data_IF_581754694857
#
_entry.id   IF_581754694857
#
_cell.length_a   1.000
_cell.length_b   1.000
_cell.length_c   1.000
_cell.angle_alpha   90.00
_cell.angle_beta   90.00
_cell.angle_gamma   90.00
#
_symmetry.space_group_name_H-M   'P 1'
#
loop_
_entity.id
_entity.type
_entity.pdbx_description
1 polymer ?
#
# COMPACT_ATOMS: atom_id res chain seq x y z
N UNK A 1 67.47 11.89 19.25
CA UNK A 1 66.10 11.39 20.00
C UNK A 1 65.14 11.66 19.00
N UNK A 2 64.62 10.34 18.85
CA UNK A 2 63.47 10.76 18.19
C UNK A 2 62.23 10.69 18.95
N UNK A 3 61.31 11.51 18.61
CA UNK A 3 60.12 11.56 19.53
C UNK A 3 58.94 11.46 18.57
N UNK A 4 58.41 10.11 18.77
CA UNK A 4 57.00 9.50 18.10
C UNK A 4 55.61 10.22 18.12
N UNK A 5 54.99 11.03 17.02
CA UNK A 5 53.48 11.87 17.25
C UNK A 5 52.71 10.28 17.58
N UNK A 6 52.01 9.63 18.40
CA UNK A 6 50.79 8.91 18.97
C UNK A 6 49.66 9.79 18.32
N UNK A 7 48.80 9.41 17.10
CA UNK A 7 47.76 9.68 16.61
C UNK A 7 46.67 9.08 17.18
N UNK A 8 45.56 9.43 17.95
CA UNK A 8 44.52 9.11 18.52
C UNK A 8 43.36 9.44 17.56
N UNK A 9 42.70 8.03 17.38
CA UNK A 9 42.00 7.63 16.31
C UNK A 9 40.44 7.52 17.34
N UNK A 10 39.84 8.52 17.04
CA UNK A 10 38.84 8.90 17.69
C UNK A 10 37.66 8.13 16.80
N UNK A 11 36.99 6.56 17.40
CA UNK A 11 36.00 6.05 17.12
C UNK A 11 34.79 6.97 17.71
N UNK A 12 34.02 7.34 16.56
CA UNK A 12 32.76 7.70 17.08
C UNK A 12 32.00 6.56 16.56
N UNK A 13 31.40 6.33 17.73
CA UNK A 13 30.19 5.02 17.99
C UNK A 13 28.93 6.04 17.52
N UNK A 14 28.68 5.92 16.62
CA UNK A 14 27.30 6.52 16.56
C UNK A 14 26.30 5.66 17.15
N UNK A 15 25.95 5.44 18.22
CA UNK A 15 24.47 4.79 18.25
C UNK A 15 23.26 5.44 17.98
N UNK A 16 22.37 4.75 17.30
CA UNK A 16 21.26 5.27 17.10
C UNK A 16 20.08 5.22 18.09
N UNK A 17 19.42 5.90 18.61
CA UNK A 17 18.52 5.76 19.68
C UNK A 17 17.01 4.54 19.10
N UNK A 18 17.17 3.64 19.87
CA UNK A 18 16.01 2.79 19.77
C UNK A 18 14.99 3.45 20.04
N UNK A 19 14.12 3.88 19.85
CA UNK A 19 13.05 4.61 20.12
C UNK A 19 11.99 3.33 20.51
N UNK A 20 12.29 3.21 22.01
CA UNK A 20 10.78 1.99 22.18
C UNK A 20 9.75 2.50 22.10
N UNK A 21 9.01 1.94 20.61
CA UNK A 21 7.90 1.94 20.64
C UNK A 21 6.96 1.38 21.98
N UNK A 22 6.10 2.10 22.12
CA UNK A 22 5.17 1.56 23.27
C UNK A 22 3.83 0.92 22.39
N UNK A 23 3.67 -0.64 22.56
CA UNK A 23 2.59 -1.23 22.01
C UNK A 23 1.30 -0.66 22.99
N UNK A 24 0.34 -0.16 22.42
CA UNK A 24 -0.84 0.05 23.34
C UNK A 24 -1.73 -1.53 23.24
N UNK A 25 -1.69 -2.23 24.37
CA UNK A 25 -2.35 -3.41 24.60
C UNK A 25 -3.60 -3.51 24.12
N UNK A 26 -4.11 -4.45 23.00
CA UNK A 26 -5.31 -4.59 22.56
C UNK A 26 -6.21 -4.75 23.78
N UNK A 27 -7.37 -3.81 23.94
CA UNK A 27 -7.97 -4.11 24.87
C UNK A 27 -9.59 -5.39 24.19
N UNK A 28 -9.49 -6.06 24.55
CA UNK A 28 -10.71 -7.54 24.01
C UNK A 28 -11.79 -7.27 24.73
N UNK A 29 -12.40 -6.44 23.86
CA UNK A 29 -13.98 -6.21 23.56
C UNK A 29 -14.69 -5.99 22.61
N UNK A 30 -14.49 -7.08 21.56
CA UNK A 30 -15.91 -6.49 20.45
C UNK A 30 -16.12 -7.94 19.50
N UNK A 31 -17.43 -8.65 19.89
CA UNK A 31 -17.63 -9.88 19.55
C UNK A 31 -17.97 -9.85 17.91
N UNK A 32 -16.95 -10.82 17.54
CA UNK A 32 -17.33 -10.59 15.45
C UNK A 32 -16.06 -11.54 15.39
N UNK A 33 -15.78 -12.76 14.91
CA UNK A 33 -14.50 -12.99 13.95
C UNK A 33 -15.08 -12.58 12.74
N UNK A 34 -14.64 -11.23 12.19
CA UNK A 34 -14.57 -11.05 11.35
C UNK A 34 -13.06 -11.97 9.99
N UNK A 35 -13.11 -12.29 8.88
CA UNK A 35 -12.42 -13.20 8.05
C UNK A 35 -12.02 -11.97 7.16
N UNK A 36 -11.00 -11.35 7.21
CA UNK A 36 -11.15 -10.30 6.49
C UNK A 36 -9.80 -9.37 6.98
N UNK A 37 -8.76 -8.58 6.57
CA UNK A 37 -8.42 -7.34 5.43
C UNK A 37 -7.00 -7.44 5.55
N UNK A 38 -6.11 -7.83 4.10
CA UNK A 38 -5.78 -6.77 3.15
C UNK A 38 -5.28 -4.97 4.22
N UNK A 39 -4.81 -4.29 3.29
CA UNK A 39 -4.40 -3.00 3.26
C UNK A 39 -5.59 -2.36 4.00
N UNK A 40 -5.44 -2.14 5.16
CA UNK A 40 -6.79 -1.49 6.31
C UNK A 40 -7.28 -0.23 5.29
N UNK A 41 -9.00 -0.76 4.94
CA UNK A 41 -9.69 0.57 4.61
C UNK A 41 -10.91 0.69 5.17
N UNK A 42 -10.43 0.41 6.43
CA UNK A 42 -11.85 0.01 7.88
C UNK A 42 -12.37 1.45 7.99
N UNK A 43 -12.17 2.26 7.38
CA UNK A 43 -12.66 4.22 7.51
C UNK A 43 -13.08 4.17 5.90
N UNK A 44 -14.30 5.46 5.11
CA UNK A 44 -13.86 5.87 4.19
C UNK A 44 -13.09 7.18 4.74
N UNK A 45 -13.30 7.88 5.26
CA UNK A 45 -12.48 9.36 5.22
C UNK A 45 -11.74 9.05 6.68
N UNK A 46 -11.05 8.19 7.41
CA UNK A 46 -9.98 7.68 8.45
C UNK A 46 -8.95 7.30 8.39
N UNK A 47 -7.82 7.62 8.05
CA UNK A 47 -6.45 7.77 7.60
C UNK A 47 -5.60 6.59 8.92
N UNK A 48 -6.57 6.95 9.50
CA UNK A 48 -5.87 5.97 11.50
C UNK A 48 -6.07 4.93 11.18
N UNK A 49 -7.40 3.97 10.25
CA UNK A 49 -7.37 2.71 10.60
C UNK A 49 -7.97 2.70 8.53
N UNK A 50 -7.01 3.62 7.82
CA UNK A 50 -6.90 3.28 5.91
C UNK A 50 -5.67 3.34 5.59
N UNK A 51 -5.24 2.80 5.47
CA UNK A 51 -3.95 2.66 4.80
C UNK A 51 -3.83 2.90 3.42
N UNK A 52 -4.72 2.62 2.93
CA UNK A 52 -5.26 2.61 1.38
C UNK A 52 -5.41 4.30 1.26
N UNK A 53 -5.92 4.57 2.17
CA UNK A 53 -6.72 6.17 1.95
C UNK A 53 -4.96 7.07 2.51
N UNK A 54 -4.61 6.48 3.13
CA UNK A 54 -3.14 7.38 3.76
C UNK A 54 -2.22 6.91 2.31
N UNK A 55 -2.06 5.99 1.68
CA UNK A 55 -0.72 5.92 0.71
C UNK A 55 -1.72 7.02 -0.98
N UNK A 56 -3.29 6.87 -1.07
CA UNK A 56 -3.69 7.81 -1.58
C UNK A 56 -3.17 9.48 -1.22
N UNK A 57 -3.68 9.96 0.13
CA UNK A 57 -2.94 11.26 0.25
C UNK A 57 -2.12 11.53 0.62
N UNK A 58 -1.02 10.11 1.16
CA UNK A 58 0.54 11.22 0.34
C UNK A 58 0.84 10.98 -0.56
N UNK A 59 0.33 9.98 -1.73
CA UNK A 59 0.77 10.44 -3.07
C UNK A 59 0.16 11.90 -3.70
N UNK A 60 -0.73 12.45 -3.45
CA UNK A 60 -1.54 13.68 -3.50
C UNK A 60 -0.26 14.66 -2.89
N UNK A 61 0.09 14.71 -1.84
CA UNK A 61 1.11 15.35 -1.17
C UNK A 61 2.27 15.12 -2.29
N UNK A 62 3.04 14.45 -2.46
CA UNK A 62 3.83 14.13 -3.51
C UNK A 62 3.88 14.83 -4.68
N UNK A 63 2.44 14.61 -5.31
CA UNK A 63 2.20 15.56 -6.82
C UNK A 63 1.91 16.55 -6.40
N UNK A 64 1.33 17.76 -4.86
CA UNK A 64 1.68 18.92 -4.97
C UNK A 64 3.09 19.40 -4.52
N UNK A 65 3.89 18.51 -3.84
CA UNK A 65 5.35 19.31 -3.96
C UNK A 65 6.24 19.26 -5.13
N UNK A 66 5.66 18.34 -6.08
CA UNK A 66 6.12 18.67 -7.55
C UNK A 66 5.46 19.60 -8.24
N UNK A 67 6.45 20.82 -8.88
CA UNK A 67 6.66 21.83 -9.28
C UNK A 67 6.84 21.88 -11.25
N UNK A 68 7.27 20.82 -11.70
CA UNK A 68 7.66 20.57 -12.42
C UNK A 68 7.42 19.78 -13.65
N UNK A 69 6.35 18.79 -13.03
CA UNK A 69 5.61 17.91 -14.29
C UNK A 69 4.16 17.58 -13.82
N UNK A 70 3.72 17.55 -12.45
CA UNK A 70 2.42 18.01 -11.88
C UNK A 70 1.87 18.97 -12.72
N UNK A 71 0.18 18.96 -13.21
CA UNK A 71 0.07 20.67 -13.42
C UNK A 71 -1.31 20.99 -12.49
N UNK A 72 -1.15 21.91 -11.76
CA UNK A 72 -1.91 22.65 -11.27
C UNK A 72 -3.36 22.00 -10.58
N UNK A 73 -3.96 21.91 -12.06
CA UNK A 73 -5.50 21.25 -12.31
C UNK A 73 -5.90 19.56 -11.68
N UNK A 74 -4.43 19.13 -11.76
CA UNK A 74 -4.96 17.35 -11.04
C UNK A 74 -5.02 17.95 -9.42
N UNK A 75 -4.43 18.45 -8.88
CA UNK A 75 -4.61 18.75 -7.15
C UNK A 75 -5.81 19.41 -7.14
N UNK A 76 -6.32 20.42 -7.84
CA UNK A 76 -7.84 20.84 -7.75
C UNK A 76 -9.28 19.80 -7.52
N UNK A 77 -8.53 19.54 -8.47
CA UNK A 77 -10.15 18.40 -9.06
C UNK A 77 -9.93 16.42 -8.02
N UNK A 78 -8.73 16.28 -7.77
CA UNK A 78 -8.70 15.61 -6.82
C UNK A 78 -9.07 15.76 -5.36
N UNK A 79 -9.17 17.33 -4.86
CA UNK A 79 -10.06 17.78 -3.71
C UNK A 79 -11.03 18.30 -4.00
N UNK A 80 -11.15 18.28 -5.01
CA UNK A 80 -12.83 18.62 -5.53
C UNK A 80 -13.49 17.74 -5.15
N UNK A 81 -13.35 16.11 -6.02
CA UNK A 81 -14.36 14.85 -6.00
C UNK A 81 -13.17 13.92 -4.72
N UNK A 82 -12.76 14.56 -3.74
CA UNK A 82 -11.87 13.48 -2.77
C UNK A 82 -13.04 12.54 -2.02
N UNK A 83 -14.24 12.83 -1.90
CA UNK A 83 -15.49 12.39 -1.52
C UNK A 83 -15.38 11.16 -2.19
N UNK A 84 -15.86 11.08 -3.68
CA UNK A 84 -16.01 9.96 -4.39
C UNK A 84 -14.62 9.29 -4.57
N UNK A 85 -13.67 9.82 -4.39
CA UNK A 85 -12.52 9.16 -4.40
C UNK A 85 -12.01 8.17 -3.05
N UNK A 86 -12.35 8.97 -1.95
CA UNK A 86 -12.23 8.07 -0.92
C UNK A 86 -13.50 7.07 -0.93
N UNK A 87 -14.64 7.29 -1.23
CA UNK A 87 -15.81 6.51 -1.66
C UNK A 87 -15.23 5.10 -2.49
N UNK A 88 -14.74 5.50 -3.85
CA UNK A 88 -14.09 4.23 -4.35
C UNK A 88 -12.99 3.35 -3.66
N UNK A 89 -12.30 4.03 -2.99
CA UNK A 89 -11.08 3.58 -2.04
C UNK A 89 -11.85 2.20 -1.24
N UNK A 90 -12.20 2.70 -0.44
CA UNK A 90 -13.33 2.34 0.47
C UNK A 90 -13.97 0.84 -0.07
N UNK A 91 -14.87 1.19 -1.26
CA UNK A 91 -15.62 0.28 -1.52
C UNK A 91 -15.36 -1.18 -2.46
N UNK A 92 -14.23 -0.99 -2.77
CA UNK A 92 -13.09 -2.00 -3.32
C UNK A 92 -12.93 -3.14 -1.69
N UNK A 93 -13.49 -3.12 -0.64
CA UNK A 93 -13.39 -3.87 0.16
C UNK A 93 -14.31 -4.66 0.79
N UNK A 94 -15.63 -3.73 0.66
CA UNK A 94 -16.92 -3.27 1.32
C UNK A 94 -18.28 -3.85 0.43
N UNK A 95 -18.29 -3.37 -0.65
CA UNK A 95 -19.38 -3.64 -1.59
C UNK A 95 -19.09 -5.20 -2.97
N UNK A 96 -19.89 -5.93 -3.24
CA UNK A 96 -20.11 -6.35 -4.58
C UNK A 96 -20.11 -5.39 -5.97
N UNK A 97 -19.61 -5.51 -7.37
CA UNK A 97 -18.68 -6.64 -7.20
C UNK A 97 -17.23 -6.63 -6.94
N UNK A 98 -16.97 -5.80 -5.70
CA UNK A 98 -15.33 -4.98 -5.86
C UNK A 98 -14.54 -6.32 -4.79
N UNK A 99 -15.20 -6.78 -3.81
CA UNK A 99 -14.98 -7.47 -2.73
C UNK A 99 -14.98 -9.05 -3.20
N UNK A 100 -15.40 -9.61 -4.27
CA UNK A 100 -15.85 -10.74 -5.15
C UNK A 100 -16.54 -11.56 -3.73
N UNK A 101 -17.56 -11.17 -3.18
CA UNK A 101 -18.44 -12.10 -2.96
C UNK A 101 -17.71 -12.26 -1.05
N UNK A 102 -16.94 -11.68 -0.65
CA UNK A 102 -16.11 -11.63 0.45
C UNK A 102 -14.87 -13.04 -0.02
N UNK A 103 -14.47 -13.02 -1.17
CA UNK A 103 -13.12 -13.87 -1.27
C UNK A 103 -12.03 -12.76 -1.13
N UNK A 104 -12.41 -11.54 -2.58
CA UNK A 104 -11.58 -10.59 -2.54
C UNK A 104 -10.55 -10.88 -3.51
N UNK A 105 -10.99 -12.06 -4.35
CA UNK A 105 -9.82 -12.64 -5.18
C UNK A 105 -9.17 -11.91 -6.49
N UNK A 106 -9.89 -10.78 -6.35
CA UNK A 106 -9.92 -9.75 -7.18
C UNK A 106 -8.65 -8.53 -6.29
N UNK A 107 -8.03 -8.97 -5.58
CA UNK A 107 -7.47 -8.16 -4.64
C UNK A 107 -5.92 -8.11 -4.79
N UNK A 108 -5.90 -9.57 -5.37
CA UNK A 108 -4.41 -10.38 -5.31
C UNK A 108 -3.86 -10.58 -6.80
N UNK A 109 -2.75 -10.46 -6.92
CA UNK A 109 -2.28 -11.28 -8.25
C UNK A 109 -1.04 -11.55 -8.22
N UNK A 110 -0.74 -12.68 -8.31
CA UNK A 110 0.53 -13.01 -8.56
C UNK A 110 1.44 -12.74 -10.27
N UNK A 111 2.62 -11.93 -9.84
CA UNK A 111 2.86 -11.19 -11.33
C UNK A 111 3.53 -12.68 -12.04
N UNK A 112 4.23 -13.90 -11.54
CA UNK A 112 5.24 -14.89 -12.29
C UNK A 112 3.98 -15.84 -13.09
N UNK A 113 2.67 -16.10 -12.12
CA UNK A 113 1.72 -16.58 -12.99
C UNK A 113 0.87 -16.25 -13.66
N UNK A 114 0.43 -14.83 -13.52
CA UNK A 114 -0.67 -13.84 -14.00
C UNK A 114 -1.96 -13.88 -13.21
N UNK A 115 -2.00 -14.57 -11.90
CA UNK A 115 -3.46 -15.08 -11.62
C UNK A 115 -3.23 -14.60 -10.07
N UNK A 116 -4.37 -15.25 -9.61
CA UNK A 116 -5.02 -14.65 -8.35
C UNK A 116 -5.12 -16.01 -7.75
N UNK A 117 -5.19 -16.11 -6.14
CA UNK A 117 -4.91 -17.80 -5.64
C UNK A 117 -6.72 -18.83 -6.03
N UNK A 118 -7.28 -17.77 -6.36
CA UNK A 118 -8.26 -18.67 -7.16
C UNK A 118 -8.15 -18.68 -8.32
N UNK A 119 -8.72 -20.22 -8.72
CA UNK A 119 -8.41 -20.22 -10.17
C UNK A 119 -9.77 -20.31 -10.58
N UNK A 120 -9.40 -19.38 -12.01
CA UNK A 120 -9.96 -18.65 -12.84
C UNK A 120 -11.35 -17.37 -12.49
N UNK A 121 -10.35 -16.61 -11.15
CA UNK A 121 -10.94 -15.59 -10.71
C UNK A 121 -10.32 -14.37 -11.35
N UNK A 122 -11.24 -13.52 -11.15
CA UNK A 122 -10.58 -12.21 -11.20
C UNK A 122 -9.35 -11.87 -10.71
N UNK A 123 -8.14 -11.01 -11.21
CA UNK A 123 -6.96 -10.26 -10.62
C UNK A 123 -6.94 -9.29 -10.21
N UNK A 124 -5.93 -8.66 -9.38
CA UNK A 124 -5.55 -7.13 -9.49
C UNK A 124 -5.22 -6.68 -10.74
N UNK A 125 -4.52 -6.86 -11.42
CA UNK A 125 -4.32 -6.45 -12.74
C UNK A 125 -5.04 -5.82 -13.31
N UNK A 126 -6.00 -7.07 -14.32
CA UNK A 126 -7.35 -6.51 -14.92
C UNK A 126 -8.24 -5.56 -14.37
N UNK A 127 -8.30 -5.82 -12.78
CA UNK A 127 -9.74 -5.06 -12.54
C UNK A 127 -8.84 -3.66 -11.95
N UNK A 128 -7.54 -3.35 -11.91
CA UNK A 128 -7.60 -2.11 -11.66
C UNK A 128 -7.62 -1.62 -12.89
N UNK A 129 -6.93 -1.91 -13.46
CA UNK A 129 -7.00 -1.39 -14.96
C UNK A 129 -8.02 -1.20 -15.95
N UNK A 130 -9.22 -1.97 -15.90
CA UNK A 130 -10.46 -1.98 -16.22
C UNK A 130 -11.04 -0.75 -15.23
N UNK A 131 -10.95 -0.41 -14.07
CA UNK A 131 -11.31 0.55 -13.30
C UNK A 131 -10.81 2.47 -13.70
N UNK A 132 -9.59 2.07 -14.07
CA UNK A 132 -8.27 3.26 -14.88
C UNK A 132 -8.98 3.64 -15.57
N UNK A 133 -9.66 2.62 -17.07
CA UNK A 133 -9.72 2.94 -18.27
C UNK A 133 -11.79 3.58 -17.87
N UNK A 134 -12.08 2.96 -17.08
CA UNK A 134 -13.68 3.01 -16.50
C UNK A 134 -13.85 4.77 -16.07
N UNK A 135 -12.97 5.16 -15.27
CA UNK A 135 -12.49 6.58 -14.63
C UNK A 135 -12.48 7.46 -15.60
N UNK A 136 -11.57 7.37 -16.92
CA UNK A 136 -11.61 8.22 -17.69
C UNK A 136 -12.02 8.21 -18.45
N UNK A 137 -13.30 7.38 -19.32
CA UNK A 137 -14.01 7.27 -19.79
C UNK A 137 -15.40 8.39 -19.16
N UNK A 138 -15.80 8.19 -17.69
CA UNK A 138 -16.55 8.93 -17.41
C UNK A 138 -16.23 10.30 -17.07
N UNK A 139 -14.81 10.19 -17.44
CA UNK A 139 -14.36 11.79 -17.09
C UNK A 139 -14.65 12.61 -18.59
N UNK A 140 -14.10 11.63 -19.66
CA UNK A 140 -14.51 12.26 -20.74
C UNK A 140 -16.15 12.51 -20.69
N UNK A 141 -16.71 11.65 -20.63
CA UNK A 141 -18.43 11.97 -20.34
C UNK A 141 -18.91 12.90 -19.47
N UNK A 142 -17.98 13.64 -19.27
CA UNK A 142 -18.73 14.94 -17.88
C UNK A 142 -19.03 14.34 -16.78
N UNK A 143 -18.71 12.76 -16.53
CA UNK A 143 -19.55 12.47 -15.43
C UNK A 143 -18.30 12.23 -14.51
N UNK A 144 -18.52 13.11 -13.62
CA UNK A 144 -17.15 13.46 -12.44
C UNK A 144 -17.36 12.72 -11.41
N UNK A 145 -18.73 12.18 -10.56
CA UNK A 145 -18.76 11.75 -9.65
C UNK A 145 -18.23 10.36 -10.03
N UNK A 146 -18.74 9.55 -11.12
CA UNK A 146 -18.10 8.32 -11.13
C UNK A 146 -17.05 8.29 -12.08
N UNK A 147 -16.66 9.18 -12.54
CA UNK A 147 -15.21 9.21 -12.84
C UNK A 147 -13.75 9.18 -11.49
N UNK A 148 -14.07 10.04 -10.34
CA UNK A 148 -13.25 9.92 -9.27
C UNK A 148 -13.69 8.44 -8.33
N UNK A 149 -14.91 8.32 -8.40
CA UNK A 149 -15.47 6.74 -7.48
C UNK A 149 -14.22 5.46 -8.27
N UNK A 150 -14.51 5.42 -9.52
CA UNK A 150 -14.03 4.30 -10.66
C UNK A 150 -12.19 4.86 -10.35
N UNK A 151 -12.10 6.27 -10.02
CA UNK A 151 -10.18 6.13 -9.69
C UNK A 151 -9.75 5.85 -8.49
N UNK A 152 -10.35 5.99 -7.59
CA UNK A 152 -10.66 4.92 -6.35
C UNK A 152 -10.31 3.86 -6.30
N UNK A 153 -10.91 3.13 -6.50
CA UNK A 153 -11.27 1.69 -7.19
C UNK A 153 -10.19 1.51 -7.57
N UNK A 154 -9.95 1.87 -8.57
CA UNK A 154 -8.38 1.30 -9.19
C UNK A 154 -6.70 1.82 -8.70
N UNK A 155 -6.82 2.84 -7.57
CA UNK A 155 -5.92 3.29 -6.82
C UNK A 155 -5.86 1.83 -5.82
N UNK A 156 -7.39 1.77 -5.35
CA UNK A 156 -6.94 0.84 -4.31
C UNK A 156 -6.61 -0.68 -4.71
N UNK A 157 -6.55 -1.21 -5.86
CA UNK A 157 -5.93 -2.39 -6.22
C UNK A 157 -4.41 -2.53 -6.85
N UNK A 158 -4.41 -1.07 -7.30
CA UNK A 158 -2.97 -0.77 -7.22
C UNK A 158 -2.10 -0.53 -5.77
N UNK A 159 -2.60 0.03 -4.89
CA UNK A 159 -2.15 -0.12 -3.50
C UNK A 159 -2.10 -1.46 -2.66
N UNK A 160 -2.88 -2.80 -3.43
CA UNK A 160 -3.10 -3.52 -3.11
C UNK A 160 -1.84 -4.80 -3.76
N UNK A 161 -1.44 -4.58 -4.70
CA UNK A 161 -0.57 -5.33 -5.42
C UNK A 161 0.90 -4.73 -4.65
N UNK A 162 0.96 -3.18 -3.97
CA UNK A 162 1.90 -2.88 -3.18
C UNK A 162 2.16 -3.93 -1.81
N UNK A 163 1.24 -4.63 -1.65
CA UNK A 163 1.24 -5.56 -0.49
C UNK A 163 1.88 -6.97 -1.14
N UNK A 164 3.23 -7.36 -0.42
CA UNK A 164 3.84 -8.33 -0.95
C UNK A 164 3.01 -9.99 -0.74
N UNK A 165 2.56 -9.74 0.51
CA UNK A 165 0.97 -10.95 0.75
C UNK A 165 0.36 -11.22 -0.64
N UNK A 166 0.02 -10.29 -0.78
CA UNK A 166 -1.18 -9.76 -2.46
C UNK A 166 0.34 -10.10 -3.36
N UNK A 167 0.60 -9.45 -3.75
CA UNK A 167 1.72 -10.35 -4.34
C UNK A 167 2.04 -11.28 -4.88
N UNK A 168 1.79 -12.21 -3.45
CA UNK A 168 2.44 -13.63 -3.41
C UNK A 168 1.24 -14.69 -3.16
N UNK A 169 -0.39 -13.98 -3.33
CA UNK A 169 -1.49 -15.30 -3.30
C UNK A 169 -1.49 -15.53 -1.39
N UNK A 170 -0.53 -14.94 -0.88
CA UNK A 170 -0.69 -15.48 0.70
C UNK A 170 -1.82 -14.20 1.20
N UNK A 171 -2.84 -15.42 1.28
CA UNK A 171 -4.32 -14.69 2.13
C UNK A 171 -4.33 -14.81 3.63
N UNK A 172 -5.46 -14.63 4.25
CA UNK A 172 -6.27 -14.57 5.71
C UNK A 172 -5.82 -16.08 5.77
N UNK A 173 -6.52 -16.98 5.48
CA UNK A 173 -6.36 -18.20 5.35
C UNK A 173 -4.84 -19.17 5.05
N UNK A 174 -3.70 -18.71 4.65
CA UNK A 174 -2.62 -19.00 4.47
C UNK A 174 -1.87 -19.13 5.63
N UNK A 175 -1.35 -20.29 5.83
CA UNK A 175 -0.33 -20.63 6.99
C UNK A 175 0.97 -19.80 7.21
N UNK A 176 0.56 -19.36 8.54
CA UNK A 176 0.10 -19.49 9.65
C UNK A 176 -1.03 -18.22 9.49
N UNK A 177 -2.26 -18.90 9.75
CA UNK A 177 -3.83 -18.24 9.74
C UNK A 177 -3.67 -16.87 10.62
N UNK A 178 -4.48 -15.72 10.58
CA UNK A 178 -4.17 -14.74 10.72
C UNK A 178 -3.37 -13.74 10.84
N UNK A 179 -1.98 -14.24 10.10
CA UNK A 179 -1.25 -13.06 9.56
C UNK A 179 -0.95 -12.62 8.66
N UNK A 180 -1.73 -12.56 7.81
CA UNK A 180 -1.89 -11.06 7.06
C UNK A 180 -3.11 -10.31 7.79
N UNK A 181 -3.69 -10.18 8.00
CA UNK A 181 -4.48 -9.22 8.71
C UNK A 181 -4.35 -8.97 9.78
N UNK A 182 -3.44 -9.17 10.93
CA UNK A 182 -2.57 -8.97 11.79
C UNK A 182 -1.64 -8.30 11.28
N UNK A 183 -0.86 -8.64 10.05
CA UNK A 183 0.26 -7.37 9.69
C UNK A 183 -0.72 -6.08 9.06
N UNK A 184 -1.78 -6.30 8.95
CA UNK A 184 -1.80 -5.06 7.93
C UNK A 184 -2.67 -3.74 9.01
N UNK A 185 -3.34 -4.58 10.17
CA UNK A 185 -3.48 -3.45 11.68
C UNK A 185 -2.35 -3.35 12.50
N UNK A 186 -1.22 -3.88 12.10
CA UNK A 186 0.00 -3.25 12.89
C UNK A 186 0.83 -2.71 11.85
N UNK A 187 0.75 -2.27 10.47
CA UNK A 187 1.11 -1.45 9.62
C UNK A 187 0.46 -0.14 9.93
N UNK A 188 -0.64 -0.13 10.53
CA UNK A 188 -1.64 1.12 10.55
C UNK A 188 -0.89 1.97 11.53
N UNK A 189 -0.34 1.00 12.67
CA UNK A 189 0.01 1.89 13.68
C UNK A 189 1.80 2.36 13.52
N UNK A 190 2.34 1.92 12.12
CA UNK A 190 3.48 2.29 12.12
C UNK A 190 3.53 3.25 10.49
N UNK A 191 2.63 3.47 9.97
CA UNK A 191 2.79 3.73 8.33
C UNK A 191 3.15 5.25 8.48
N UNK A 192 2.77 6.40 9.70
CA UNK A 192 2.60 7.70 9.37
C UNK A 192 4.56 7.98 9.77
N UNK A 193 5.40 7.06 10.13
CA UNK A 193 6.73 6.90 10.02
C UNK A 193 7.19 6.86 8.92
N UNK A 194 6.95 7.07 7.83
CA UNK A 194 6.95 6.25 6.42
C UNK A 194 6.59 7.53 5.44
N UNK A 195 6.19 8.56 5.62
CA UNK A 195 5.83 9.65 5.02
C UNK A 195 7.22 10.15 3.54
N UNK A 196 6.67 9.74 2.50
CA UNK A 196 7.53 10.33 1.64
C UNK A 196 7.71 12.11 1.79
N UNK A 197 8.48 12.81 1.82
CA UNK A 197 8.90 14.28 2.38
C UNK A 197 9.23 15.06 1.16
N UNK A 198 9.33 14.82 -0.24
CA UNK A 198 9.83 15.16 -1.71
C UNK A 198 9.16 14.63 -2.52
N UNK A 199 9.03 16.08 -3.49
CA UNK A 199 7.68 15.74 -4.58
C UNK A 199 8.47 14.76 -5.75
N UNK A 200 8.88 13.50 -5.70
CA UNK A 200 9.67 12.84 -6.40
C UNK A 200 8.39 11.44 -6.75
N UNK A 201 7.40 11.68 -7.18
CA UNK A 201 6.76 10.59 -7.63
C UNK A 201 7.25 9.58 -8.67
N UNK A 202 7.15 8.42 -8.91
CA UNK A 202 7.85 7.82 -10.55
C UNK A 202 6.84 8.14 -11.61
N UNK A 203 7.04 9.48 -12.11
CA UNK A 203 6.65 10.02 -13.31
C UNK A 203 7.02 9.06 -14.75
N UNK A 204 5.95 8.68 -15.04
CA UNK A 204 6.04 7.76 -16.23
C UNK A 204 7.00 6.24 -16.16
N UNK A 205 6.72 5.84 -15.29
CA UNK A 205 7.51 4.69 -14.71
C UNK A 205 7.66 3.86 -15.19
N UNK A 206 6.63 3.08 -16.24
CA UNK A 206 5.91 2.37 -17.31
C UNK A 206 5.01 3.06 -17.94
N UNK A 207 4.64 2.33 -18.90
CA UNK A 207 3.93 2.45 -20.52
C UNK A 207 2.83 2.99 -19.82
N UNK A 208 2.00 3.80 -21.01
CA UNK A 208 1.02 4.66 -20.88
C UNK A 208 -0.36 3.27 -20.18
N UNK A 209 -0.11 2.00 -20.40
CA UNK A 209 -1.11 0.70 -20.30
C UNK A 209 -0.79 0.59 -18.94
N UNK A 210 -2.18 0.89 -17.87
CA UNK A 210 -2.07 0.75 -16.59
C UNK A 210 -1.82 -0.37 -15.88
N UNK A 211 -2.05 -1.15 -16.56
CA UNK A 211 -1.74 -3.02 -16.63
C UNK A 211 -0.08 -3.08 -16.27
N UNK A 212 0.92 -2.59 -17.17
CA UNK A 212 2.01 -2.61 -16.55
C UNK A 212 2.68 -2.06 -15.32
N UNK A 213 1.72 -0.97 -14.71
CA UNK A 213 1.98 0.21 -13.78
C UNK A 213 2.10 -1.29 -12.40
N UNK A 214 0.70 -1.74 -12.23
CA UNK A 214 0.10 -2.87 -11.53
C UNK A 214 0.95 -3.81 -11.56
N UNK A 215 1.26 -5.04 -12.91
CA UNK A 215 2.51 -5.58 -13.03
C UNK A 215 3.50 -5.54 -12.39
N UNK A 216 4.17 -4.21 -12.26
CA UNK A 216 5.36 -4.02 -11.94
C UNK A 216 5.25 -3.67 -10.51
N UNK A 217 4.58 -3.20 -9.95
CA UNK A 217 4.23 -3.08 -8.69
C UNK A 217 4.45 -4.11 -7.67
N UNK A 218 3.42 -5.60 -8.22
CA UNK A 218 3.38 -6.36 -7.97
C UNK A 218 5.00 -7.30 -8.39
N UNK A 219 5.93 -7.50 -9.15
CA UNK A 219 7.00 -7.41 -9.14
C UNK A 219 7.96 -7.26 -7.79
N UNK A 220 7.85 -6.05 -7.96
CA UNK A 220 8.53 -5.39 -6.84
C UNK A 220 8.09 -5.90 -5.00
N UNK A 221 6.95 -5.89 -5.03
CA UNK A 221 6.44 -6.36 -3.69
C UNK A 221 6.35 -8.38 -3.81
N UNK A 222 6.23 -8.66 -4.88
CA UNK A 222 6.79 -10.52 -4.28
C UNK A 222 7.88 -10.26 -4.10
N UNK A 223 9.04 -9.60 -4.62
CA UNK A 223 10.33 -9.55 -4.37
C UNK A 223 10.88 -9.63 -3.24
N UNK A 224 10.20 -9.02 -2.40
CA UNK A 224 10.12 -8.10 -0.88
C UNK A 224 9.26 -9.49 0.19
N UNK A 225 8.54 -9.86 -0.66
CA UNK A 225 7.39 -11.43 0.53
C UNK A 225 8.64 -12.04 0.89
N UNK A 226 9.70 -12.30 1.00
CA UNK A 226 10.61 -13.14 1.93
C UNK A 226 10.97 -12.56 3.11
N UNK A 227 11.09 -11.21 2.86
CA UNK A 227 11.50 -10.67 4.33
C UNK A 227 10.20 -10.27 4.79
N UNK A 228 8.67 -10.51 4.89
CA UNK A 228 7.37 -10.35 5.75
C UNK A 228 7.46 -12.11 5.95
N UNK A 229 7.53 -12.83 5.26
CA UNK A 229 6.59 -14.43 5.49
C UNK A 229 8.19 -15.41 5.05
N UNK A 230 8.70 -15.62 6.33
CA UNK A 230 9.41 -16.16 6.57
C UNK A 230 9.56 -17.44 7.95
N UNK A 231 10.22 -18.62 8.04
CA UNK A 231 10.28 -19.01 8.95
C UNK A 231 10.34 -18.70 9.99
N UNK A 232 11.03 -17.25 10.39
CA UNK A 232 11.61 -16.78 11.30
C UNK A 232 10.19 -15.86 12.14
N UNK A 233 9.55 -14.72 11.18
CA UNK A 233 8.50 -14.39 11.52
C UNK A 233 7.19 -15.32 11.65
N UNK A 234 6.97 -16.16 10.80
CA UNK A 234 5.61 -17.28 10.96
C UNK A 234 6.12 -18.00 12.58
N UNK A 235 7.32 -17.82 12.84
CA UNK A 235 7.65 -18.93 14.46
C UNK A 235 6.94 -17.65 15.13
N UNK A 236 7.47 -16.42 15.59
CA UNK A 236 7.19 -15.59 16.05
C UNK A 236 5.96 -14.97 16.54
N UNK A 237 5.20 -15.52 15.08
CA UNK A 237 3.73 -14.84 15.11
C UNK A 237 3.03 -15.95 15.83
N UNK A 238 3.35 -17.08 15.45
CA UNK A 238 2.57 -18.18 16.51
C UNK A 238 2.93 -18.13 17.86
N UNK A 239 4.57 -17.92 18.12
CA UNK A 239 4.63 -17.62 19.53
C UNK A 239 3.99 -16.43 20.34
N UNK A 240 3.63 -15.49 19.86
CA UNK A 240 3.14 -14.07 20.25
C UNK A 240 1.72 -14.33 21.02
N UNK A 241 1.16 -15.63 20.65
CA UNK A 241 -0.07 -15.97 21.13
C UNK A 241 -0.46 -16.51 22.71
N UNK A 242 1.21 -16.51 23.06
CA UNK A 242 1.89 -16.42 24.68
C UNK A 242 2.72 -15.84 24.98
N UNK A 243 3.35 -15.28 23.95
CA UNK A 243 4.43 -14.05 24.79
C UNK A 243 4.46 -12.43 23.45
N UNK A 244 4.82 -11.77 24.44
CA UNK A 244 4.77 -10.49 24.32
C UNK A 244 6.06 -10.06 23.50
N UNK A 245 7.27 -10.70 24.05
CA UNK A 245 8.04 -10.22 23.54
C UNK A 245 8.53 -11.32 21.60
N UNK A 246 7.89 -12.02 21.68
CA UNK A 246 6.99 -12.67 20.27
C UNK A 246 6.65 -12.22 19.30
N UNK A 247 5.43 -11.18 20.41
CA UNK A 247 4.85 -10.08 18.88
C UNK A 247 5.67 -9.01 18.97
N UNK A 248 6.50 -8.18 19.58
CA UNK A 248 7.28 -7.63 19.40
C UNK A 248 8.27 -7.74 18.38
N UNK A 249 8.55 -8.82 18.55
CA UNK A 249 10.17 -9.57 17.68
C UNK A 249 9.48 -9.52 16.10
N UNK A 250 8.08 -9.89 15.85
CA UNK A 250 7.69 -10.25 14.31
C UNK A 250 7.36 -9.03 13.70
N UNK A 251 6.71 -8.42 14.65
CA UNK A 251 6.68 -6.84 14.44
C UNK A 251 7.55 -6.41 13.75
N UNK A 252 8.97 -6.14 14.86
CA UNK A 252 10.49 -5.23 14.44
C UNK A 252 10.96 -5.73 13.11
N UNK A 253 10.85 -7.16 12.97
CA UNK A 253 11.23 -7.87 11.90
C UNK A 253 11.05 -7.26 10.51
N UNK A 254 9.36 -6.95 10.48
CA UNK A 254 8.77 -6.47 9.10
C UNK A 254 8.59 -5.28 9.25
N UNK A 255 9.47 -4.37 9.93
CA UNK A 255 8.80 -3.08 10.02
C UNK A 255 9.44 -1.95 9.20
N UNK A 256 11.24 -2.45 8.70
CA UNK A 256 12.22 -1.79 7.52
C UNK A 256 11.51 -2.33 6.03
N UNK A 257 10.92 -3.29 6.06
CA UNK A 257 10.51 -3.75 4.75
C UNK A 257 9.42 -3.11 4.24
N UNK A 258 8.36 -3.19 5.62
CA UNK A 258 7.02 -2.42 5.29
C UNK A 258 7.17 -0.53 4.85
N UNK A 259 8.23 -0.46 5.88
CA UNK A 259 8.83 0.90 5.56
C UNK A 259 8.90 1.40 3.92
N UNK A 260 9.68 0.74 3.55
CA UNK A 260 10.01 0.44 1.76
C UNK A 260 9.10 0.54 1.10
N UNK A 261 8.15 -0.57 1.34
CA UNK A 261 7.02 -0.77 0.28
C UNK A 261 5.48 0.49 0.82
N UNK A 262 5.75 0.73 2.16
CA UNK A 262 5.00 2.14 2.15
C UNK A 262 5.22 3.40 1.02
N UNK A 263 6.70 3.28 1.03
CA UNK A 263 7.49 4.80 0.37
C UNK A 263 7.40 4.54 -1.29
N UNK A 264 7.57 3.19 -1.48
CA UNK A 264 7.47 2.98 -3.09
C UNK A 264 5.80 2.92 -3.32
N UNK A 265 4.88 2.65 -2.78
CA UNK A 265 3.68 2.84 -2.96
C UNK A 265 3.20 3.59 -3.26
N UNK A 266 3.56 5.05 -2.05
CA UNK A 266 3.42 6.48 -2.39
C UNK A 266 3.99 6.93 -3.39
N UNK A 267 4.84 6.60 -4.22
CA UNK A 267 6.11 7.02 -5.50
C UNK A 267 5.15 7.01 -6.72
N UNK A 268 4.45 5.01 -6.32
CA UNK A 268 4.07 4.48 -7.59
C UNK A 268 2.83 5.52 -7.88
N UNK A 269 2.16 5.46 -6.85
CA UNK A 269 0.40 6.04 -6.93
C UNK A 269 0.33 7.16 -7.31
N UNK A 270 1.91 8.32 -6.77
CA UNK A 270 1.45 9.57 -7.29
C UNK A 270 1.47 9.44 -8.65
N UNK A 271 2.81 8.51 -9.47
CA UNK A 271 2.94 8.55 -11.07
C UNK A 271 2.02 8.01 -11.64
N UNK A 272 0.95 6.67 -11.15
CA UNK A 272 -0.47 6.36 -11.93
C UNK A 272 -1.39 7.26 -11.37
N UNK A 273 -1.75 8.13 -10.85
CA UNK A 273 -2.36 9.43 -11.01
C UNK A 273 -2.29 9.98 -12.08
N UNK A 274 -0.62 10.89 -12.14
CA UNK A 274 -0.53 11.81 -13.37
C UNK A 274 -1.05 11.25 -14.85
N UNK A 275 -0.71 9.82 -14.76
CA UNK A 275 -0.93 8.68 -15.92
C UNK A 275 -1.99 9.40 -16.35
N UNK A 276 -3.30 8.85 -15.43
CA UNK A 276 -4.58 8.68 -15.33
C UNK A 276 -4.93 10.66 -16.16
N UNK A 277 -4.81 11.35 -15.45
CA UNK A 277 -4.43 12.87 -15.77
C UNK A 277 -3.72 13.03 -17.07
N UNK A 278 -2.89 12.70 -17.34
CA UNK A 278 -2.18 12.58 -18.63
C UNK A 278 -3.27 12.32 -19.64
N UNK A 279 -3.35 10.86 -19.36
CA UNK A 279 -4.26 10.03 -20.49
C UNK A 279 -6.03 10.98 -20.81
N UNK A 280 -6.41 11.27 -19.74
CA UNK A 280 -8.08 11.40 -20.02
C UNK A 280 -8.27 13.15 -19.91
N UNK A 281 -7.43 13.88 -19.23
CA UNK A 281 -8.05 14.87 -18.58
C UNK A 281 -6.87 16.42 -19.48
N UNK A 282 -5.44 16.23 -19.35
CA UNK A 282 -4.57 17.06 -20.22
C UNK A 282 -4.20 17.02 -21.53
N UNK A 283 -4.93 16.01 -22.33
CA UNK A 283 -4.65 15.50 -23.38
C UNK A 283 -5.98 16.77 -24.12
N UNK A 284 -5.04 17.55 -24.98
CA UNK A 284 -5.60 18.16 -25.93
C UNK A 284 -5.05 17.85 -26.77
#
# INVERSE_FOLDING_TARGET
MKRKIFALASVIALSAPIQSVAFAHENSHQNGISFGHKWSAEAIHDEGVSTHLWIVNRSIEVMAQNKTVVQPNEISLLNEWRADLEKGIYSADYDNPYFDNGTFASHFYDPDTGGTYLPLAKHAKETGAKYFKLAGEAYQNNDLKNAFFYLGLSLHYLGDVNQPMHAANFTNVSLPVALHSKYENFVDTVKDNYKVKDGNGYWNWKSVNPEDWVHASAVGAKADFPLIVNDKTKKWFLDAAISQDAADKWRAEVTPVTGKRLMEAQRITAGYIHLWFDTYVNYK
#
